data_IF_905639867276
#
_entry.id   IF_905639867276
#
_cell.length_a   1.000
_cell.length_b   1.000
_cell.length_c   1.000
_cell.angle_alpha   90.00
_cell.angle_beta   90.00
_cell.angle_gamma   90.00
#
_symmetry.space_group_name_H-M   'P 1'
#
loop_
_entity.id
_entity.type
_entity.pdbx_description
1 polymer ?
#
# COMPACT_ATOMS: atom_id res chain seq x y z
N UNK A 1 -5.33 4.91 -21.32
CA UNK A 1 -4.73 5.92 -20.15
C UNK A 1 -5.09 4.84 -18.28
N UNK A 2 -4.05 5.23 -17.87
CA UNK A 2 -3.61 4.80 -16.28
C UNK A 2 -4.66 5.08 -15.80
N UNK A 3 -5.06 4.30 -14.64
CA UNK A 3 -5.81 4.30 -13.77
C UNK A 3 -5.75 4.87 -12.59
N UNK A 4 -5.75 5.92 -11.17
CA UNK A 4 -5.36 6.50 -10.90
C UNK A 4 -6.21 6.07 -9.00
N UNK A 5 -5.45 5.47 -8.21
CA UNK A 5 -6.11 4.86 -6.90
C UNK A 5 -5.26 5.99 -5.78
N UNK A 6 -5.60 5.93 -4.76
CA UNK A 6 -4.87 6.52 -3.56
C UNK A 6 -5.24 5.81 -1.89
N UNK A 7 -4.47 5.46 -0.63
CA UNK A 7 -4.69 5.16 0.25
C UNK A 7 -6.20 6.23 0.57
N UNK A 8 -7.04 5.25 1.67
CA UNK A 8 -7.69 6.40 2.43
C UNK A 8 -7.54 6.56 3.76
N UNK A 9 -6.36 6.07 4.51
CA UNK A 9 -6.26 5.98 5.93
C UNK A 9 -6.69 7.65 6.49
N UNK A 10 -4.96 8.28 5.79
CA UNK A 10 -4.89 9.83 6.24
C UNK A 10 -5.95 10.78 6.17
N UNK A 11 -7.16 10.69 5.19
CA UNK A 11 -8.30 11.34 5.45
C UNK A 11 -9.45 11.51 6.18
N UNK A 12 -9.67 9.49 6.35
CA UNK A 12 -10.62 8.99 6.78
C UNK A 12 -10.51 9.44 8.37
N UNK A 13 -8.78 9.06 8.94
CA UNK A 13 -8.81 9.75 10.21
C UNK A 13 -9.34 10.48 10.54
N UNK A 14 -9.36 11.89 9.89
CA UNK A 14 -10.12 13.18 10.02
C UNK A 14 -11.65 13.46 9.46
N UNK A 15 -12.16 12.56 8.94
CA UNK A 15 -13.17 13.09 8.55
C UNK A 15 -14.01 11.73 8.30
N UNK A 16 -13.79 10.72 8.76
CA UNK A 16 -14.49 8.89 8.60
C UNK A 16 -13.93 8.60 7.14
N UNK A 17 -14.25 7.19 7.36
CA UNK A 17 -13.88 6.71 5.80
C UNK A 17 -15.04 6.89 4.33
N UNK A 18 -16.70 7.04 5.17
CA UNK A 18 -17.54 7.30 4.06
C UNK A 18 -17.39 8.69 3.76
N UNK A 19 -16.60 9.58 4.25
CA UNK A 19 -16.41 11.16 3.36
C UNK A 19 -15.33 11.13 2.81
N UNK A 20 -14.59 10.28 3.24
CA UNK A 20 -13.01 10.03 2.65
C UNK A 20 -13.34 9.16 1.34
N UNK A 21 -14.24 8.62 0.88
CA UNK A 21 -14.61 7.90 -0.17
C UNK A 21 -15.45 8.52 -0.94
N UNK A 22 -16.44 9.32 -0.64
CA UNK A 22 -16.72 10.72 -1.21
C UNK A 22 -16.13 11.28 -1.78
N UNK A 23 -15.64 11.93 -0.83
CA UNK A 23 -14.45 13.17 -1.48
C UNK A 23 -13.14 12.57 -2.49
N UNK A 24 -12.52 11.85 -2.51
CA UNK A 24 -11.99 11.07 -3.52
C UNK A 24 -12.47 10.68 -4.60
N UNK A 25 -13.74 10.23 -4.80
CA UNK A 25 -14.65 10.08 -6.06
C UNK A 25 -14.77 11.82 -6.42
N UNK A 26 -14.97 12.67 -5.57
CA UNK A 26 -15.20 13.77 -6.26
C UNK A 26 -13.88 14.37 -6.73
N UNK A 27 -12.78 14.12 -6.19
CA UNK A 27 -11.53 14.59 -6.66
C UNK A 27 -10.91 14.01 -7.80
N UNK A 28 -11.73 12.74 -8.17
CA UNK A 28 -11.67 12.40 -9.70
C UNK A 28 -10.94 10.90 -9.58
N UNK A 29 -10.54 10.48 -8.51
CA UNK A 29 -9.78 9.29 -8.40
C UNK A 29 -10.63 7.95 -9.31
N UNK A 30 -9.57 6.68 -9.50
CA UNK A 30 -10.61 5.69 -10.35
C UNK A 30 -10.91 5.03 -9.44
N UNK A 31 -10.15 4.72 -8.12
CA UNK A 31 -10.24 3.72 -7.09
C UNK A 31 -9.82 4.02 -5.78
N UNK A 32 -9.35 3.35 -4.75
CA UNK A 32 -9.13 3.71 -3.66
C UNK A 32 -8.54 2.38 -2.96
N UNK A 33 -7.45 2.59 -2.27
CA UNK A 33 -7.20 1.59 -1.52
C UNK A 33 -7.28 1.85 -0.50
N UNK A 34 -7.94 0.56 0.50
CA UNK A 34 -8.49 0.66 1.50
C UNK A 34 -7.56 0.06 2.75
N UNK A 35 -6.79 1.09 3.33
CA UNK A 35 -6.06 0.84 4.10
C UNK A 35 -6.58 0.77 5.93
N UNK A 36 -6.49 -0.45 6.04
CA UNK A 36 -6.82 -1.14 7.54
C UNK A 36 -5.88 -1.01 8.85
N UNK A 37 -5.22 -0.05 8.83
CA UNK A 37 -4.46 0.14 9.72
C UNK A 37 -5.36 0.21 11.06
N UNK A 38 -6.80 0.97 11.39
CA UNK A 38 -7.30 1.24 11.85
C UNK A 38 -8.20 -0.37 12.90
N UNK A 39 -7.72 -1.25 11.95
CA UNK A 39 -8.31 -2.35 12.91
C UNK A 39 -7.86 -2.96 13.83
N UNK A 40 -6.67 -2.64 14.47
CA UNK A 40 -5.72 -2.72 15.33
C UNK A 40 -4.61 -1.81 15.97
N UNK A 41 -3.91 -1.93 16.97
CA UNK A 41 -3.14 -0.55 17.15
C UNK A 41 -1.88 -1.40 17.34
N UNK A 42 -0.77 -0.82 17.56
CA UNK A 42 0.54 -1.19 17.97
C UNK A 42 1.47 -0.12 18.51
N UNK A 43 1.75 -0.09 19.83
CA UNK A 43 2.51 1.12 20.41
C UNK A 43 4.03 0.38 20.02
N UNK A 44 4.18 0.76 19.15
CA UNK A 44 6.21 1.03 18.72
C UNK A 44 7.07 1.62 19.79
N UNK A 45 6.65 2.46 20.84
CA UNK A 45 7.16 2.85 21.72
C UNK A 45 7.81 1.82 22.99
N UNK A 46 6.13 0.98 22.95
CA UNK A 46 6.32 0.05 24.34
C UNK A 46 5.94 -1.55 23.56
N UNK A 47 6.39 -1.76 22.31
CA UNK A 47 6.64 -3.30 21.41
C UNK A 47 5.38 -3.69 22.02
N UNK A 48 3.75 -3.29 21.90
CA UNK A 48 3.02 -3.74 22.16
C UNK A 48 1.44 -3.33 21.46
N UNK A 49 1.10 -4.61 21.20
CA UNK A 49 -0.66 -4.71 20.51
C UNK A 49 -1.77 -3.73 21.54
N UNK A 50 -2.40 -3.33 21.10
CA UNK A 50 -4.19 -2.50 21.63
C UNK A 50 -5.22 -3.10 20.91
N UNK A 51 -5.97 -3.09 21.52
CA UNK A 51 -7.33 -3.42 20.65
C UNK A 51 -7.90 -1.68 19.99
N UNK A 52 -8.56 -2.12 19.50
CA UNK A 52 -8.93 -0.89 18.70
C UNK A 52 -10.52 -0.76 18.67
N UNK A 53 -11.15 0.50 19.19
CA UNK A 53 -13.02 0.62 19.00
C UNK A 53 -13.38 0.87 17.38
N UNK A 54 -12.26 1.32 16.26
CA UNK A 54 -12.98 1.31 14.85
C UNK A 54 -13.94 0.68 14.78
N UNK A 55 -14.91 0.23 13.57
CA UNK A 55 -15.80 -0.41 12.95
C UNK A 55 -15.28 -1.69 12.71
N UNK A 56 -13.93 -1.51 12.06
CA UNK A 56 -13.01 -3.01 11.47
C UNK A 56 -12.24 -3.90 12.30
N UNK A 57 -12.30 -2.97 14.21
CA UNK A 57 -12.17 -4.32 14.80
C UNK A 57 -13.81 -5.12 15.60
N UNK A 58 -14.92 -4.53 15.63
CA UNK A 58 -16.02 -4.59 15.22
C UNK A 58 -16.56 -6.45 14.86
N UNK A 59 -17.55 -6.95 15.93
CA UNK A 59 -18.12 -7.85 15.03
C UNK A 59 -19.12 -7.80 14.33
N UNK A 60 -19.47 -6.97 13.58
CA UNK A 60 -20.07 -6.01 11.95
C UNK A 60 -19.22 -5.23 11.43
N UNK A 61 -18.12 -5.76 11.50
CA UNK A 61 -17.20 -5.18 10.31
C UNK A 61 -17.12 -5.31 8.45
N UNK A 62 -18.10 -6.23 8.44
CA UNK A 62 -18.08 -6.77 6.90
C UNK A 62 -19.70 -5.99 6.44
N UNK A 63 -20.22 -5.59 7.67
CA UNK A 63 -21.40 -4.92 7.13
C UNK A 63 -21.26 -3.04 7.22
N UNK A 64 -19.95 -2.80 7.58
CA UNK A 64 -19.75 -1.48 7.87
C UNK A 64 -18.65 -0.96 6.64
N UNK A 65 -18.19 -2.54 5.77
CA UNK A 65 -17.27 -2.51 4.49
C UNK A 65 -18.03 -2.37 3.12
N UNK A 66 -19.28 -3.08 3.39
CA UNK A 66 -20.21 -3.33 2.63
C UNK A 66 -20.92 -1.82 2.08
N UNK A 67 -21.10 -1.10 3.58
CA UNK A 67 -21.29 0.25 3.41
C UNK A 67 -20.31 1.42 2.33
N UNK A 68 -19.19 1.01 2.73
CA UNK A 68 -18.03 2.07 1.95
C UNK A 68 -17.73 1.63 0.97
N UNK A 69 -18.14 0.07 0.24
CA UNK A 69 -18.88 -0.37 -0.75
C UNK A 69 -19.54 0.21 -1.84
N UNK A 70 -20.93 0.14 -1.12
CA UNK A 70 -21.90 0.86 -1.64
C UNK A 70 -21.78 2.42 -2.28
N UNK A 71 -21.24 3.28 -1.24
CA UNK A 71 -20.78 4.65 -1.45
C UNK A 71 -19.96 4.86 -2.20
N UNK A 72 -19.03 4.01 -2.52
CA UNK A 72 -17.97 3.69 -3.66
C UNK A 72 -18.47 3.74 -5.03
N UNK A 73 -19.38 2.83 -4.85
CA UNK A 73 -20.31 2.39 -6.09
C UNK A 73 -21.28 3.67 -6.54
N UNK A 74 -21.70 4.14 -5.58
CA UNK A 74 -23.04 5.12 -6.02
C UNK A 74 -21.85 6.84 -6.23
N UNK A 75 -20.64 6.99 -5.67
CA UNK A 75 -20.44 8.15 -6.45
C UNK A 75 -18.94 7.45 -7.85
N UNK A 76 -19.31 6.47 -7.68
CA UNK A 76 -18.36 5.95 -9.22
C UNK A 76 -16.79 5.69 -8.97
N UNK A 77 -16.53 5.69 -7.86
CA UNK A 77 -14.87 4.84 -7.23
C UNK A 77 -15.43 3.10 -6.60
N UNK A 78 -14.35 2.67 -7.00
CA UNK A 78 -13.79 1.25 -6.27
C UNK A 78 -13.25 0.76 -5.56
N UNK A 79 -12.78 -0.08 -4.57
CA UNK A 79 -11.70 -0.26 -3.96
C UNK A 79 -11.03 -0.80 -4.93
N UNK A 80 -10.11 -0.72 -5.55
CA UNK A 80 -8.69 -1.77 -6.31
C UNK A 80 -8.10 -2.72 -5.39
N UNK A 81 -7.42 -2.01 -4.02
CA UNK A 81 -6.40 -2.95 -3.34
C UNK A 81 -6.52 -2.38 -1.96
N UNK A 82 -5.80 -3.27 -1.50
CA UNK A 82 -6.29 -2.81 0.37
C UNK A 82 -5.06 -3.09 1.20
N UNK A 83 -4.55 -2.27 2.02
CA UNK A 83 -3.82 -2.52 2.96
C UNK A 83 -3.69 -3.32 4.46
N UNK A 84 -3.37 -4.76 4.85
CA UNK A 84 -3.28 -4.84 6.15
C UNK A 84 -2.78 -4.05 7.29
N UNK A 85 -3.97 -4.80 8.76
CA UNK A 85 -2.52 -4.32 9.64
C UNK A 85 -1.25 -4.84 9.52
N UNK A 86 -0.38 -3.87 10.48
CA UNK A 86 0.99 -3.95 10.86
C UNK A 86 1.14 -3.71 12.19
N UNK A 87 2.74 -4.33 12.42
CA UNK A 87 3.75 -5.25 12.33
C UNK A 87 3.25 -6.56 12.34
N UNK A 88 3.44 -7.71 11.21
CA UNK A 88 3.15 -9.15 11.01
C UNK A 88 4.31 -10.03 12.06
N UNK A 89 5.19 -9.48 12.70
CA UNK A 89 6.06 -9.71 13.79
C UNK A 89 4.93 -10.17 15.30
N UNK A 90 4.12 -9.15 15.56
CA UNK A 90 2.73 -8.96 16.99
C UNK A 90 2.11 -10.45 16.24
N UNK A 91 1.69 -11.56 16.64
CA UNK A 91 1.10 -12.37 17.19
C UNK A 91 -0.33 -11.89 16.75
N UNK A 92 -1.00 -11.13 17.80
CA UNK A 92 -2.14 -10.24 18.07
C UNK A 92 -2.65 -10.01 16.85
N UNK A 93 -1.80 -8.81 15.75
CA UNK A 93 -1.73 -8.50 14.61
C UNK A 93 -1.86 -9.77 13.51
N UNK A 94 -1.33 -10.30 13.79
CA UNK A 94 -1.35 -11.93 13.11
C UNK A 94 -3.05 -12.09 12.32
N UNK A 95 -3.76 -12.49 13.44
CA UNK A 95 -4.87 -12.48 13.93
C UNK A 95 -6.11 -11.87 12.95
N UNK A 96 -5.97 -10.90 12.67
CA UNK A 96 -6.44 -10.04 12.16
C UNK A 96 -6.31 -10.10 10.50
N UNK A 97 -5.54 -10.82 10.04
CA UNK A 97 -4.92 -10.67 8.48
C UNK A 97 -6.11 -11.31 7.89
N UNK A 98 -6.84 -12.63 8.05
CA UNK A 98 -7.34 -13.24 7.41
C UNK A 98 -8.90 -12.49 7.59
N UNK A 99 -9.03 -11.77 8.80
CA UNK A 99 -10.66 -10.79 8.70
C UNK A 99 -10.15 -9.26 7.72
N UNK A 100 -8.96 -8.83 7.36
CA UNK A 100 -8.41 -7.95 6.35
C UNK A 100 -8.73 -8.42 4.96
N UNK A 101 -8.32 -9.63 4.60
CA UNK A 101 -8.25 -10.59 3.86
C UNK A 101 -10.05 -10.30 3.23
N UNK A 102 -10.77 -11.21 4.47
CA UNK A 102 -12.43 -10.87 4.28
C UNK A 102 -13.06 -9.34 3.89
N UNK A 103 -12.39 -8.33 4.50
CA UNK A 103 -12.73 -7.04 4.64
C UNK A 103 -12.45 -6.21 2.77
N UNK A 104 -11.16 -6.83 2.19
CA UNK A 104 -10.72 -6.62 0.90
C UNK A 104 -11.76 -7.33 -0.26
N UNK A 105 -12.08 -8.70 0.11
CA UNK A 105 -13.32 -8.94 -1.05
C UNK A 105 -14.40 -8.62 -0.85
N UNK A 106 -15.08 -8.26 0.46
CA UNK A 106 -15.99 -7.46 0.67
C UNK A 106 -16.42 -6.18 -0.17
N UNK A 107 -15.15 -5.81 0.24
CA UNK A 107 -14.95 -4.14 -0.37
C UNK A 107 -14.90 -4.16 -1.98
N UNK A 108 -14.69 -5.54 -2.56
CA UNK A 108 -14.51 -5.79 -3.92
C UNK A 108 -13.22 -5.06 -4.85
N UNK A 109 -12.19 -5.45 -3.84
CA UNK A 109 -10.93 -5.22 -4.06
C UNK A 109 -10.17 -6.93 -4.16
N UNK A 110 -9.33 -6.65 -5.28
CA UNK A 110 -8.53 -8.30 -5.53
C UNK A 110 -7.33 -8.36 -5.23
N UNK A 111 -6.75 -7.49 -4.37
CA UNK A 111 -4.96 -7.38 -3.59
C UNK A 111 -5.51 -6.86 -2.14
N UNK A 112 -5.15 -8.19 -1.59
CA UNK A 112 -4.26 -7.29 -0.01
C UNK A 112 -3.22 -7.37 0.32
N UNK A 113 -2.85 -6.13 0.54
CA UNK A 113 -1.04 -5.87 1.10
C UNK A 113 -1.33 -6.51 1.91
N UNK A 114 -0.23 -7.70 2.51
CA UNK A 114 0.11 -7.68 3.87
C UNK A 114 2.09 -7.86 4.18
N UNK A 115 2.39 -7.05 4.56
CA UNK A 115 3.79 -7.05 4.93
C UNK A 115 4.34 -8.10 5.19
N UNK A 116 5.61 -8.53 4.88
CA UNK A 116 6.34 -9.67 5.58
C UNK A 116 6.81 -9.21 6.46
N UNK A 117 7.17 -10.23 7.41
CA UNK A 117 8.13 -9.81 8.59
C UNK A 117 9.68 -9.43 8.52
N UNK A 118 10.31 -8.17 8.52
CA UNK A 118 11.08 -7.36 8.42
C UNK A 118 12.34 -8.28 8.16
N UNK A 119 12.45 -8.83 9.58
CA UNK A 119 13.81 -9.77 9.83
C UNK A 119 13.90 -11.07 9.37
N UNK A 120 12.53 -12.05 8.75
CA UNK A 120 12.89 -13.06 8.39
C UNK A 120 13.07 -13.18 6.90
N UNK A 121 13.60 -14.67 6.73
CA UNK A 121 13.98 -15.13 5.73
C UNK A 121 12.82 -15.34 4.74
N UNK A 122 13.07 -15.65 3.31
CA UNK A 122 12.31 -16.26 2.37
C UNK A 122 11.27 -17.23 2.79
N UNK A 123 12.15 -18.37 2.97
CA UNK A 123 11.20 -19.56 3.72
C UNK A 123 10.86 -19.98 4.83
N UNK A 124 11.17 -18.73 6.10
CA UNK A 124 10.38 -18.37 7.25
C UNK A 124 9.31 -17.57 6.72
N UNK A 125 9.10 -16.51 5.75
CA UNK A 125 8.04 -15.59 5.39
C UNK A 125 7.28 -16.61 4.10
N UNK A 126 7.41 -17.77 3.76
CA UNK A 126 6.68 -18.51 3.07
C UNK A 126 5.98 -19.12 3.38
N UNK A 127 6.36 -19.63 4.99
CA UNK A 127 5.54 -20.15 5.89
C UNK A 127 4.20 -19.49 5.99
N UNK A 128 4.40 -18.35 6.99
CA UNK A 128 3.41 -16.88 7.20
C UNK A 128 2.40 -17.21 5.76
N UNK A 129 3.16 -17.22 4.48
CA UNK A 129 2.06 -16.76 3.72
C UNK A 129 1.20 -18.02 3.32
N UNK A 130 2.20 -19.28 3.68
CA UNK A 130 1.07 -20.89 3.17
C UNK A 130 0.16 -21.09 4.12
N UNK A 131 -0.40 -19.79 5.14
CA UNK A 131 -1.46 -19.68 6.27
C UNK A 131 -2.39 -18.80 5.56
N UNK A 132 -2.03 -18.15 4.72
CA UNK A 132 -3.19 -17.45 4.38
C UNK A 132 -3.34 -17.48 3.15
N UNK A 133 -2.38 -17.96 2.03
CA UNK A 133 -2.98 -18.07 0.56
C UNK A 133 -4.33 -18.82 0.59
N UNK A 134 -4.30 -20.06 1.13
CA UNK A 134 -5.60 -20.84 1.01
C UNK A 134 -6.88 -20.13 1.39
N UNK A 135 -7.29 -19.04 2.28
CA UNK A 135 -8.23 -18.25 2.71
C UNK A 135 -8.23 -17.30 1.74
N UNK A 136 -7.02 -16.49 1.20
CA UNK A 136 -7.43 -15.62 0.37
C UNK A 136 -8.03 -15.98 -0.85
N UNK A 137 -7.58 -16.81 -1.38
CA UNK A 137 -8.15 -17.62 -2.78
C UNK A 137 -9.45 -17.88 -2.62
N UNK A 138 -10.10 -18.53 -1.54
CA UNK A 138 -11.29 -18.98 -1.20
C UNK A 138 -12.22 -17.83 -0.95
N UNK A 139 -11.66 -16.44 -1.08
CA UNK A 139 -12.51 -15.16 -1.21
C UNK A 139 -11.96 -14.59 -2.70
N UNK A 140 -11.45 -15.00 -2.97
CA UNK A 140 -10.79 -14.21 -4.92
C UNK A 140 -9.92 -12.87 -4.88
N UNK A 141 -8.73 -13.35 -3.77
CA UNK A 141 -8.10 -12.32 -3.62
C UNK A 141 -6.56 -12.62 -3.67
N UNK A 142 -5.96 -11.44 -4.10
CA UNK A 142 -4.93 -11.89 -3.89
C UNK A 142 -3.79 -11.27 -3.17
N UNK A 143 -2.86 -12.22 -2.09
CA UNK A 143 -2.05 -11.60 -1.42
C UNK A 143 -0.63 -10.35 -2.21
N UNK A 144 -0.72 -9.32 -1.71
CA UNK A 144 0.89 -8.83 -2.56
C UNK A 144 1.63 -8.86 -0.88
N UNK A 145 3.03 -9.11 -0.96
CA UNK A 145 3.84 -8.65 -0.24
C UNK A 145 4.65 -7.37 -0.72
N UNK A 146 5.55 -6.68 0.54
CA UNK A 146 5.77 -5.32 0.04
C UNK A 146 7.34 -5.59 0.10
N UNK A 147 8.23 -4.23 -0.60
CA UNK A 147 9.28 -4.41 -0.06
C UNK A 147 9.48 -3.09 1.15
N UNK A 148 10.33 -3.72 2.08
CA UNK A 148 10.15 -2.90 3.40
C UNK A 148 11.70 -1.95 3.96
N UNK A 149 11.59 -1.78 4.89
CA UNK A 149 13.12 -1.28 5.57
C UNK A 149 13.27 -1.25 7.24
N UNK A 150 14.29 -1.18 7.39
CA UNK A 150 14.77 -0.85 8.60
C UNK A 150 15.84 -0.03 8.89
N UNK A 151 15.61 0.87 10.27
CA UNK A 151 16.32 2.02 10.50
C UNK A 151 17.73 1.37 11.11
N UNK A 152 18.94 1.63 10.20
CA UNK A 152 20.65 1.87 11.27
C UNK A 152 20.52 3.22 11.76
N UNK A 153 20.70 3.65 13.16
CA UNK A 153 20.46 4.60 13.99
C UNK A 153 22.21 5.03 13.79
N UNK A 154 23.06 4.02 13.72
CA UNK A 154 24.36 4.35 13.66
C UNK A 154 24.62 4.94 11.95
N UNK A 155 24.21 4.26 11.19
CA UNK A 155 24.75 4.96 10.17
C UNK A 155 23.61 5.92 9.52
N UNK A 156 22.83 6.21 10.59
CA UNK A 156 21.94 7.05 9.98
C UNK A 156 20.95 7.10 8.55
N UNK A 157 20.63 6.10 8.20
CA UNK A 157 20.10 5.66 6.57
C UNK A 157 19.17 4.15 6.95
N UNK A 158 18.44 4.37 6.19
CA UNK A 158 17.60 2.99 5.95
C UNK A 158 18.58 1.42 5.97
N UNK A 159 18.13 0.73 6.13
CA UNK A 159 18.94 -1.12 5.85
C UNK A 159 18.07 -1.92 5.81
N UNK A 160 18.96 -2.89 5.72
CA UNK A 160 17.85 -4.41 4.81
C UNK A 160 16.92 -4.73 5.97
N UNK A 161 15.57 -4.94 5.13
CA UNK A 161 14.61 -5.44 5.33
C UNK A 161 14.21 -7.25 4.06
N UNK A 162 13.08 -7.36 4.63
CA UNK A 162 13.03 -8.63 3.57
C UNK A 162 12.11 -7.57 2.62
N UNK A 163 11.96 -8.15 1.35
CA UNK A 163 11.75 -8.18 0.09
C UNK A 163 12.31 -6.22 -0.16
N UNK A 164 13.99 -5.49 0.10
CA UNK A 164 13.98 -4.41 0.42
C UNK A 164 15.07 -4.15 -1.20
N UNK A 165 15.23 -5.27 -1.61
CA UNK A 165 16.25 -5.75 -2.88
C UNK A 165 15.45 -6.52 -4.23
N UNK A 166 15.75 -6.09 -5.21
CA UNK A 166 15.11 -7.32 -6.17
C UNK A 166 15.20 -8.53 -5.93
N UNK A 167 16.42 -8.58 -5.82
CA UNK A 167 17.11 -10.13 -5.39
C UNK A 167 15.86 -10.95 -4.22
N UNK A 168 16.17 -10.20 -3.23
CA UNK A 168 15.37 -10.51 -1.74
C UNK A 168 14.00 -10.42 -2.30
N UNK A 169 13.28 -9.93 -2.96
CA UNK A 169 11.59 -9.71 -3.27
C UNK A 169 11.44 -10.88 -3.89
N UNK A 170 12.49 -11.09 -5.22
CA UNK A 170 12.04 -12.54 -6.08
C UNK A 170 12.64 -13.75 -5.05
N UNK A 171 13.06 -13.82 -4.16
CA UNK A 171 13.28 -15.18 -3.62
C UNK A 171 12.26 -15.05 -2.62
N UNK A 172 11.69 -13.95 -1.59
CA UNK A 172 10.69 -14.26 -0.88
C UNK A 172 9.28 -14.82 -1.89
N UNK A 173 9.19 -14.31 -3.73
CA UNK A 173 7.89 -14.72 -4.19
C UNK A 173 8.13 -16.12 -4.46
N UNK A 174 9.53 -16.74 -4.97
CA UNK A 174 10.18 -17.57 -5.40
C UNK A 174 9.58 -18.79 -4.32
N UNK A 175 10.28 -18.42 -3.17
CA UNK A 175 10.08 -19.40 -1.59
C UNK A 175 8.73 -20.09 -1.48
N UNK A 176 7.39 -19.10 -2.18
CA UNK A 176 5.89 -19.59 -1.98
C UNK A 176 5.63 -20.09 -2.81
N UNK A 177 5.98 -19.44 -3.98
CA UNK A 177 5.53 -20.49 -5.73
C UNK A 177 4.46 -20.59 -6.04
N UNK A 178 3.59 -19.81 -5.56
CA UNK A 178 1.91 -19.67 -5.92
C UNK A 178 2.09 -18.06 -6.58
N UNK A 179 0.92 -18.25 -7.30
CA UNK A 179 0.97 -16.91 -8.28
C UNK A 179 -0.13 -16.29 -8.17
N UNK A 180 -1.04 -16.74 -6.48
CA UNK A 180 -1.74 -15.74 -5.93
C UNK A 180 -0.69 -14.58 -4.34
N UNK A 181 0.17 -14.91 -4.36
CA UNK A 181 1.29 -14.33 -4.23
C UNK A 181 2.08 -13.47 -4.68
N UNK A 182 1.97 -12.03 -5.11
CA UNK A 182 2.41 -10.91 -6.11
C UNK A 182 3.40 -9.79 -5.47
N UNK A 183 3.65 -9.17 -6.32
CA UNK A 183 4.72 -7.93 -5.46
C UNK A 183 3.75 -6.40 -5.61
N UNK A 184 3.80 -5.87 -4.06
CA UNK A 184 3.55 -4.20 -3.99
C UNK A 184 4.70 -3.81 -4.20
N UNK A 185 5.14 -3.00 -4.81
CA UNK A 185 6.48 -2.20 -5.17
C UNK A 185 6.04 -0.66 -3.99
N UNK A 186 6.56 -0.19 -3.01
CA UNK A 186 6.73 1.10 -2.52
C UNK A 186 7.79 1.77 -3.42
N UNK A 187 7.33 2.47 -3.90
CA UNK A 187 8.40 3.17 -4.68
C UNK A 187 9.02 4.04 -3.70
N UNK A 188 8.88 5.10 -2.38
CA UNK A 188 10.08 5.32 -1.64
C UNK A 188 10.58 4.48 -0.81
N UNK A 189 10.56 3.13 -0.31
CA UNK A 189 10.73 2.16 0.30
C UNK A 189 12.29 1.80 -0.81
N UNK A 190 11.68 2.02 -2.40
CA UNK A 190 12.92 1.53 -3.23
C UNK A 190 13.83 2.36 -3.21
N UNK A 191 13.48 3.39 -3.17
CA UNK A 191 14.44 5.17 -3.46
C UNK A 191 15.40 5.35 -1.96
N UNK A 192 15.17 4.68 -1.08
CA UNK A 192 15.37 5.21 0.25
C UNK A 192 17.24 4.48 0.45
N UNK A 193 18.31 5.04 0.61
CA UNK A 193 19.90 4.95 1.11
C UNK A 193 20.07 4.54 1.94
N UNK A 194 20.47 3.17 1.59
CA UNK A 194 20.95 1.96 2.62
C UNK A 194 20.47 1.14 2.01
N UNK A 195 19.55 0.74 2.01
CA UNK A 195 18.24 -0.51 1.89
C UNK A 195 18.19 -0.48 0.12
N UNK A 196 17.33 0.61 -0.53
CA UNK A 196 16.62 0.61 -1.73
C UNK A 196 17.35 0.53 -2.91
N UNK A 197 17.27 -0.16 -4.20
CA UNK A 197 18.07 -0.16 -5.42
C UNK A 197 17.72 1.04 -6.17
N UNK A 198 16.69 1.58 -6.06
CA UNK A 198 16.17 2.50 -6.82
C UNK A 198 14.78 1.58 -7.59
N UNK A 199 13.96 2.35 -7.71
CA UNK A 199 12.49 1.80 -8.18
C UNK A 199 12.24 1.39 -9.44
N UNK A 200 13.02 2.05 -10.38
CA UNK A 200 13.12 2.44 -11.91
C UNK A 200 13.63 0.56 -11.94
N UNK A 201 14.63 0.29 -11.20
CA UNK A 201 15.75 -1.01 -11.24
C UNK A 201 14.47 -1.89 -10.76
N UNK A 202 14.19 -2.04 -9.72
CA UNK A 202 13.42 -3.22 -9.36
C UNK A 202 12.05 -3.85 -10.01
N UNK A 203 11.65 -2.60 -9.94
CA UNK A 203 10.06 -2.21 -11.44
C UNK A 203 10.34 -3.43 -12.43
N UNK A 204 11.71 -3.13 -13.17
CA UNK A 204 11.99 -4.44 -14.53
C UNK A 204 12.01 -5.64 -13.49
N UNK A 205 12.97 -5.89 -12.74
CA UNK A 205 13.42 -7.35 -12.00
C UNK A 205 12.16 -8.19 -11.55
N UNK A 206 10.89 -7.10 -11.20
CA UNK A 206 9.98 -7.99 -10.68
C UNK A 206 8.94 -7.98 -11.85
N UNK A 207 8.60 -7.25 -13.12
CA UNK A 207 8.51 -7.68 -14.40
C UNK A 207 6.80 -7.78 -13.90
N UNK A 208 6.11 -8.74 -14.71
CA UNK A 208 4.28 -9.54 -14.20
C UNK A 208 4.44 -9.66 -12.92
N UNK A 209 5.52 -10.19 -12.05
CA UNK A 209 4.88 -9.84 -10.79
C UNK A 209 4.35 -8.96 -9.81
N UNK A 210 4.63 -7.61 -10.56
CA UNK A 210 4.63 -6.32 -10.07
C UNK A 210 2.90 -5.89 -10.25
N UNK A 211 2.25 -6.23 -9.31
CA UNK A 211 0.28 -6.28 -8.97
C UNK A 211 -0.12 -4.77 -8.80
N UNK A 212 0.54 -4.41 -7.76
CA UNK A 212 0.18 -2.85 -6.79
C UNK A 212 1.57 -2.35 -6.71
N UNK A 213 0.85 -1.23 -6.29
CA UNK A 213 1.96 -0.19 -6.56
C UNK A 213 2.26 0.73 -4.79
N UNK A 214 2.73 1.20 -3.95
CA UNK A 214 2.83 2.29 -3.48
C UNK A 214 3.52 3.36 -3.80
N UNK A 215 3.33 4.62 -4.06
CA UNK A 215 3.57 5.98 -4.24
C UNK A 215 3.59 7.03 -3.62
N UNK A 216 4.79 7.59 -2.85
CA UNK A 216 4.99 8.27 -2.76
C UNK A 216 6.03 9.29 -3.09
N UNK A 217 6.55 10.57 -2.85
CA UNK A 217 8.14 11.02 -2.57
C UNK A 217 8.63 11.05 -0.90
N UNK A 218 9.99 11.42 -1.00
CA UNK A 218 10.84 11.18 -0.10
C UNK A 218 12.26 11.91 -0.44
N UNK A 219 13.01 12.05 0.72
CA UNK A 219 14.04 12.78 0.43
C UNK A 219 15.05 11.69 0.25
N UNK A 220 14.91 10.52 -0.18
CA UNK A 220 15.57 9.50 -0.38
C UNK A 220 16.80 9.44 0.70
N UNK A 221 16.18 9.20 2.41
CA UNK A 221 16.69 9.20 3.45
C UNK A 221 15.55 8.69 4.36
N UNK A 222 14.20 9.29 4.53
CA UNK A 222 13.28 9.15 5.38
C UNK A 222 12.28 8.91 4.25
N UNK A 223 11.15 7.92 4.99
CA UNK A 223 10.25 7.48 4.78
C UNK A 223 9.34 8.45 4.81
N UNK A 224 8.75 9.42 3.80
CA UNK A 224 8.36 11.01 4.01
C UNK A 224 6.59 10.73 3.83
N UNK A 225 6.55 9.66 3.29
CA UNK A 225 5.34 9.80 2.35
C UNK A 225 4.55 11.08 1.61
N UNK A 226 5.27 11.61 1.34
CA UNK A 226 4.79 13.44 0.83
C UNK A 226 4.50 12.82 -0.84
N UNK A 227 3.44 14.23 -1.26
CA UNK A 227 2.61 14.02 -2.43
C UNK A 227 4.04 13.99 -3.81
N UNK A 228 3.71 13.02 -4.87
CA UNK A 228 5.00 13.02 -5.62
C UNK A 228 5.12 14.52 -6.74
N UNK A 229 6.80 14.35 -6.67
CA UNK A 229 7.07 15.78 -7.19
C UNK A 229 7.47 16.89 -6.56
N UNK A 230 7.45 16.70 -5.55
CA UNK A 230 7.79 17.71 -4.21
C UNK A 230 8.89 17.23 -3.53
N UNK A 231 10.17 16.19 -3.55
CA UNK A 231 10.70 15.70 -3.26
C UNK A 231 12.28 15.71 -4.25
N UNK A 232 12.63 14.34 -3.79
CA UNK A 232 13.73 13.90 -4.39
C UNK A 232 13.87 13.15 -5.68
N UNK A 233 12.71 11.95 -5.35
CA UNK A 233 12.09 11.15 -6.34
C UNK A 233 12.25 11.40 -7.69
N UNK A 234 13.02 10.81 -8.79
CA UNK A 234 12.98 10.70 -10.67
C UNK A 234 11.97 10.19 -10.71
N UNK A 235 9.97 11.03 -10.36
CA UNK A 235 9.06 10.18 -11.56
C UNK A 235 9.18 9.72 -12.50
N UNK A 236 10.54 10.67 -13.36
CA UNK A 236 10.10 10.10 -15.31
C UNK A 236 10.88 8.93 -15.20
N UNK A 237 11.97 8.52 -14.75
CA UNK A 237 12.66 7.27 -14.34
C UNK A 237 11.35 6.19 -14.12
N UNK A 238 10.68 6.27 -12.64
CA UNK A 238 9.65 6.07 -12.52
C UNK A 238 8.63 4.97 -13.52
N UNK A 239 8.03 6.16 -14.17
CA UNK A 239 7.27 6.15 -15.16
C UNK A 239 7.82 5.53 -16.47
N UNK A 240 9.18 5.90 -17.16
CA UNK A 240 9.79 5.09 -17.89
C UNK A 240 9.65 3.87 -17.86
N UNK A 241 10.05 3.17 -16.14
CA UNK A 241 10.61 1.82 -15.69
C UNK A 241 9.31 0.98 -15.98
N UNK A 242 7.81 1.87 -15.22
CA UNK A 242 6.81 1.02 -15.38
C UNK A 242 5.92 0.98 -16.71
N UNK A 243 6.25 1.71 -17.99
CA UNK A 243 5.78 1.55 -19.07
C UNK A 243 6.84 0.40 -19.98
N UNK A 244 8.07 0.21 -19.52
CA UNK A 244 9.22 -0.65 -20.01
C UNK A 244 8.51 -2.03 -19.72
N UNK A 245 7.94 -2.17 -18.07
CA UNK A 245 7.73 -3.47 -17.71
C UNK A 245 6.17 -3.77 -18.01
N UNK A 246 5.01 -3.04 -18.82
CA UNK A 246 4.22 -3.31 -19.09
C UNK A 246 3.14 -2.73 -17.97
N UNK A 247 3.21 -2.58 -17.03
CA UNK A 247 2.80 -2.23 -15.96
C UNK A 247 1.42 -2.09 -16.50
N UNK A 248 0.17 -2.86 -15.50
CA UNK A 248 -1.54 -2.58 -15.92
C UNK A 248 -2.32 -2.45 -14.95
N UNK A 249 -1.31 -2.46 -13.60
CA UNK A 249 -2.34 -2.01 -12.17
C UNK A 249 -2.99 -0.41 -12.63
N UNK A 250 -2.90 -0.22 -10.97
CA UNK A 250 -3.28 1.29 -10.52
C UNK A 250 -2.32 1.93 -10.26
N UNK A 251 -2.04 3.12 -10.42
CA UNK A 251 -1.09 4.03 -9.74
C UNK A 251 -1.38 4.32 -8.42
N UNK A 252 -1.48 3.92 -7.50
CA UNK A 252 -1.84 3.70 -6.16
C UNK A 252 -1.18 4.67 -5.27
N UNK A 253 -1.84 6.08 -4.79
CA UNK A 253 -0.65 6.81 -3.87
C UNK A 253 -0.86 6.08 -2.17
N UNK A 254 0.11 6.47 -1.55
CA UNK A 254 0.15 6.35 0.11
C UNK A 254 1.08 7.68 -0.16
N UNK A 255 0.52 8.67 0.05
CA UNK A 255 1.14 10.02 0.44
C UNK A 255 0.47 10.70 1.71
N UNK A 256 0.24 9.86 2.54
CA UNK A 256 -0.64 10.01 3.24
C UNK A 256 -0.08 11.43 4.29
N UNK A 257 1.29 11.76 4.44
CA UNK A 257 1.81 13.06 5.12
C UNK A 257 1.15 14.39 4.53
N UNK A 258 1.05 13.87 3.03
CA UNK A 258 0.76 15.14 2.46
C UNK A 258 -0.49 16.28 3.16
N UNK A 259 -1.57 15.50 3.18
CA UNK A 259 -2.87 15.74 3.90
C UNK A 259 -2.89 16.69 5.20
N UNK A 260 -1.39 16.52 5.98
CA UNK A 260 -1.24 16.84 7.65
C UNK A 260 -1.15 17.88 7.33
N UNK A 261 -1.08 18.70 6.59
CA UNK A 261 -0.98 20.11 5.73
C UNK A 261 -1.96 21.43 5.95
N UNK A 262 -2.96 20.14 5.94
CA UNK A 262 -4.34 21.25 5.29
C UNK A 262 -5.23 20.99 6.82
N UNK A 263 -5.99 21.94 6.67
CA UNK A 263 -6.97 22.29 8.05
C UNK A 263 -8.14 21.35 6.97
N UNK A 264 -9.28 20.95 8.32
CA UNK A 264 -9.75 19.94 7.87
C UNK A 264 -11.16 20.74 6.22
N UNK A 265 -11.37 21.78 6.97
CA UNK A 265 -11.80 22.66 5.21
C UNK A 265 -11.31 22.46 4.06
N UNK A 266 -9.67 22.33 3.82
CA UNK A 266 -8.99 22.44 3.28
C UNK A 266 -8.73 21.10 2.59
N UNK A 267 -9.21 19.78 3.30
CA UNK A 267 -8.75 18.66 2.82
C UNK A 267 -8.82 18.11 1.52
N UNK A 268 -10.28 18.59 0.96
CA UNK A 268 -10.31 18.49 -0.26
C UNK A 268 -9.81 18.94 -1.37
N UNK A 269 -8.58 20.42 -1.33
CA UNK A 269 -7.87 21.04 -1.96
C UNK A 269 -6.98 19.72 -1.97
N UNK A 270 -6.30 19.34 -0.69
CA UNK A 270 -5.09 18.57 -0.97
C UNK A 270 -5.42 17.47 -1.52
N UNK A 271 -6.58 16.83 -1.28
CA UNK A 271 -6.82 15.26 -2.30
C UNK A 271 -6.92 16.13 -4.29
N UNK A 272 -7.44 16.68 -4.29
CA UNK A 272 -7.10 17.33 -5.47
C UNK A 272 -5.82 17.48 -6.20
N UNK A 273 -5.25 18.37 -5.52
CA UNK A 273 -3.28 18.24 -5.69
C UNK A 273 -2.53 16.54 -5.52
N UNK A 274 -3.09 16.03 -4.96
CA UNK A 274 -2.86 14.44 -4.82
C UNK A 274 -3.17 13.78 -6.26
N UNK A 275 -4.48 14.23 -6.93
CA UNK A 275 -4.99 13.37 -8.00
C UNK A 275 -4.20 13.84 -9.43
N UNK A 276 -3.87 15.20 -8.80
CA UNK A 276 -2.78 16.22 -10.20
C UNK A 276 -1.67 15.22 -9.87
N UNK A 277 -0.75 15.13 -9.35
CA UNK A 277 0.64 14.91 -9.08
C UNK A 277 0.44 13.33 -9.95
N UNK A 278 -0.68 12.44 -9.25
CA UNK A 278 -0.62 10.91 -9.82
C UNK A 278 -0.88 11.00 -11.23
N UNK A 279 -2.02 11.97 -12.07
CA UNK A 279 -2.25 12.09 -13.12
C UNK A 279 -0.64 12.47 -13.85
N UNK A 280 -0.17 13.13 -13.71
CA UNK A 280 1.67 13.57 -14.19
C UNK A 280 2.14 12.49 -14.40
N UNK A 281 1.68 11.84 -13.54
CA UNK A 281 3.26 10.44 -13.52
C UNK A 281 2.05 9.28 -14.43
N UNK A 282 0.61 9.39 -15.05
CA UNK A 282 0.12 8.88 -15.90
C UNK A 282 0.82 9.03 -17.24
N UNK A 283 0.90 10.56 -17.54
CA UNK A 283 1.17 11.61 -18.82
C UNK A 283 2.70 10.78 -18.95
N UNK A 284 3.57 10.71 -18.04
CA UNK A 284 5.12 10.31 -18.16
C UNK A 284 5.17 9.21 -18.66
N UNK A 285 4.17 8.49 -18.33
CA UNK A 285 4.20 6.90 -18.93
C UNK A 285 3.60 6.40 -20.28
N UNK A 286 3.00 7.78 -20.70
CA UNK A 286 2.26 8.07 -22.35
C UNK A 286 3.21 8.75 -23.24
N UNK A 287 4.31 9.38 -22.62
CA UNK A 287 5.00 9.94 -23.59
C UNK A 287 6.54 8.91 -23.58
N UNK A 288 6.67 8.30 -22.49
CA UNK A 288 7.97 7.19 -22.31
C UNK A 288 7.20 6.19 -23.41
#
# INVERSE_FOLDING_TARGET
MYRISTEIHSAATRIGEEKAVELYAKAGFDAYDLSMFSMCGYDWAKGRFYESDHPFAKSNYLAFVRNLRRIGEECGIHCNQSHAPFPVCCKEIRSYLKRAIECTAEAGGQICIVHPDNNKSPEENAEFYFELLPFAKAHGVKIAAENMWNWDSKAGCSSFAACATSESFLAHLNAVKDENLVACLDIGHAEMRGSGEGAPHMIRALGSRLQALHIHDNDKLHDSHQIPFSMEIDFGAVAAALKEADYRGYLTLEADSNLNDYAEEEIFSGMVRLKESAARIALLMEQA
#
